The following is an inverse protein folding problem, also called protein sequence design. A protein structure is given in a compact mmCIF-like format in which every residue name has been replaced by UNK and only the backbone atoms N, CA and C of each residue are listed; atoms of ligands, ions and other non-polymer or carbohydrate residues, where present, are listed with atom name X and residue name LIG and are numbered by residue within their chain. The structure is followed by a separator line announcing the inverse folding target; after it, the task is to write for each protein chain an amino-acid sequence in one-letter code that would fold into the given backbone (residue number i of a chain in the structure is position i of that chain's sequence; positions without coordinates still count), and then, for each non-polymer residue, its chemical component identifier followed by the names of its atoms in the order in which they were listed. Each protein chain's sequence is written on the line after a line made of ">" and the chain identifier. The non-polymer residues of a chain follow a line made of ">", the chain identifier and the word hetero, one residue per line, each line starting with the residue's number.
data_IF_600655541909
#
_entry.id   IF_600655541909
#
_cell.length_a   1.000
_cell.length_b   1.000
_cell.length_c   1.000
_cell.angle_alpha   90.00
_cell.angle_beta   90.00
_cell.angle_gamma   90.00
#
_symmetry.space_group_name_H-M   'P 1'
#
loop_
_entity.id
_entity.type
_entity.pdbx_description
1 polymer ?
#
# COMPACT_ATOMS: atom_id res chain seq x y z
N UNK A 1 -2.55 9.18 -28.21
CA UNK A 1 -4.08 9.48 -27.89
C UNK A 1 -4.40 8.20 -27.72
N UNK A 2 -5.13 8.08 -26.89
CA UNK A 2 -5.91 7.14 -26.24
C UNK A 2 -4.97 5.70 -26.93
N UNK A 3 -5.04 4.96 -25.92
CA UNK A 3 -4.02 3.86 -25.38
C UNK A 3 -5.32 2.91 -25.17
N UNK A 4 -6.31 2.22 -25.59
CA UNK A 4 -7.38 1.55 -24.82
C UNK A 4 -6.94 0.28 -23.45
N UNK A 5 -7.49 0.32 -22.38
CA UNK A 5 -7.49 -0.26 -21.41
C UNK A 5 -8.10 -1.42 -21.48
N UNK A 6 -7.47 -2.71 -22.52
CA UNK A 6 -7.86 -3.92 -22.78
C UNK A 6 -8.18 -4.67 -21.23
N UNK A 7 -9.32 -4.76 -21.05
CA UNK A 7 -10.07 -5.63 -19.90
C UNK A 7 -9.83 -7.05 -20.74
N UNK A 8 -8.75 -7.76 -20.22
CA UNK A 8 -7.82 -9.51 -20.20
C UNK A 8 -9.21 -9.98 -19.59
N UNK A 9 -10.52 -10.45 -20.49
CA UNK A 9 -11.02 -11.45 -20.06
C UNK A 9 -9.85 -12.68 -20.33
N UNK A 10 -10.17 -13.52 -19.40
CA UNK A 10 -9.44 -15.16 -19.28
C UNK A 10 -10.57 -15.84 -19.42
N UNK A 11 -10.50 -15.72 -21.19
CA UNK A 11 -10.91 -17.03 -22.24
C UNK A 11 -10.28 -18.72 -21.40
N UNK A 12 -11.62 -18.98 -20.54
CA UNK A 12 -11.20 -20.39 -19.75
C UNK A 12 -10.82 -21.26 -20.93
N UNK A 13 -10.38 -21.44 -21.61
CA UNK A 13 -9.98 -22.98 -21.96
C UNK A 13 -9.90 -23.80 -21.04
N UNK A 14 -11.10 -25.07 -20.69
CA UNK A 14 -10.83 -25.88 -19.74
C UNK A 14 -10.34 -27.08 -20.83
N UNK A 15 -9.10 -27.08 -21.01
CA UNK A 15 -8.16 -28.74 -21.26
C UNK A 15 -7.85 -29.34 -20.11
N UNK A 16 -8.83 -30.52 -19.48
CA UNK A 16 -8.41 -31.28 -19.01
C UNK A 16 -6.64 -31.29 -18.71
N UNK A 17 -6.56 -32.00 -17.19
CA UNK A 17 -6.14 -32.98 -16.77
C UNK A 17 -5.85 -32.48 -15.27
N UNK A 18 -5.60 -33.85 -13.92
CA UNK A 18 -6.14 -33.75 -12.70
C UNK A 18 -4.27 -33.94 -12.52
N UNK A 19 -3.93 -32.81 -12.09
CA UNK A 19 -2.72 -33.13 -11.06
C UNK A 19 -1.87 -31.65 -10.83
N UNK A 20 -2.21 -31.93 -9.18
CA UNK A 20 -2.02 -31.40 -8.27
C UNK A 20 -0.98 -30.08 -8.25
N UNK A 21 -1.11 -28.98 -8.43
CA UNK A 21 -0.03 -27.64 -7.80
C UNK A 21 -0.36 -26.53 -8.90
N UNK A 22 -1.30 -25.80 -8.52
CA UNK A 22 -1.41 -24.50 -9.45
C UNK A 22 -2.77 -23.70 -9.15
N UNK A 23 -2.98 -24.03 -7.26
CA UNK A 23 -3.99 -23.02 -6.62
C UNK A 23 -2.95 -22.01 -5.92
N UNK A 24 -2.11 -21.18 -6.78
CA UNK A 24 -1.21 -20.06 -6.08
C UNK A 24 -2.56 -18.89 -6.55
N UNK A 25 -3.10 -18.94 -5.64
CA UNK A 25 -3.38 -17.38 -4.33
C UNK A 25 -3.73 -15.94 -5.72
N UNK A 26 -4.76 -16.26 -6.04
CA UNK A 26 -5.33 -14.98 -6.56
C UNK A 26 -6.38 -14.75 -5.61
N UNK A 27 -6.23 -14.83 -4.24
CA UNK A 27 -6.65 -13.65 -3.08
C UNK A 27 -6.01 -12.46 -2.36
N UNK A 28 -5.60 -11.43 -3.75
CA UNK A 28 -5.14 -10.46 -3.11
C UNK A 28 -6.23 -9.74 -2.56
N UNK A 29 -6.38 -9.97 -1.12
CA UNK A 29 -7.78 -9.77 -0.23
C UNK A 29 -6.40 -7.76 0.40
N UNK A 30 -7.09 -6.82 -0.55
CA UNK A 30 -6.36 -5.89 -0.10
C UNK A 30 -7.08 -4.80 0.75
N UNK A 31 -7.24 -5.53 2.46
CA UNK A 31 -7.73 -4.44 3.09
C UNK A 31 -7.42 -3.24 3.29
N UNK A 32 -7.99 -2.32 2.71
CA UNK A 32 -8.08 -1.00 2.64
C UNK A 32 -8.86 -0.40 3.94
N UNK A 33 -8.24 0.29 5.33
CA UNK A 33 -8.74 0.58 6.15
C UNK A 33 -9.14 2.16 6.05
N UNK A 34 -10.09 2.85 6.18
CA UNK A 34 -10.29 4.32 6.00
C UNK A 34 -9.63 4.99 7.00
N UNK A 35 -8.79 5.93 7.17
CA UNK A 35 -7.88 6.31 8.00
C UNK A 35 -8.75 7.61 8.47
N UNK A 36 -9.09 9.21 7.46
CA UNK A 36 -9.70 9.59 7.91
C UNK A 36 -11.43 9.74 6.97
N UNK A 37 -12.31 9.62 7.95
CA UNK A 37 -13.74 9.75 6.89
C UNK A 37 -13.95 11.30 6.85
N UNK A 38 -13.44 12.38 7.29
CA UNK A 38 -13.32 13.40 6.60
C UNK A 38 -13.54 13.97 5.23
N UNK A 39 -12.73 13.01 4.47
CA UNK A 39 -11.81 13.07 3.49
C UNK A 39 -11.78 12.02 2.67
N UNK A 40 -12.38 10.18 2.91
CA UNK A 40 -12.48 9.59 2.37
C UNK A 40 -11.01 8.85 2.67
N UNK A 41 -9.94 9.64 3.08
CA UNK A 41 -8.43 8.63 2.94
C UNK A 41 -8.51 7.34 3.77
N UNK A 42 -7.78 6.42 2.81
CA UNK A 42 -6.90 5.26 2.90
C UNK A 42 -5.67 5.02 3.56
N UNK A 43 -5.51 4.42 4.34
CA UNK A 43 -4.18 3.78 4.57
C UNK A 43 -3.52 3.25 3.57
N UNK A 44 -3.87 2.83 2.69
CA UNK A 44 -3.13 2.35 1.46
C UNK A 44 -2.93 3.66 0.64
N UNK A 45 -3.67 5.02 0.75
CA UNK A 45 -3.15 6.03 0.10
C UNK A 45 -2.16 7.03 0.82
N UNK A 46 -1.69 6.85 2.30
CA UNK A 46 -0.97 7.24 3.31
C UNK A 46 0.00 6.54 2.79
N UNK A 47 0.60 5.44 3.04
CA UNK A 47 0.94 4.81 2.38
C UNK A 47 2.33 4.62 1.15
N UNK A 48 1.77 5.00 0.19
CA UNK A 48 1.61 5.18 -0.94
C UNK A 48 2.28 6.67 -1.14
N UNK A 49 1.69 7.71 -0.33
CA UNK A 49 2.42 9.26 -0.23
C UNK A 49 3.77 9.16 0.31
N UNK A 50 3.88 8.08 1.46
CA UNK A 50 4.96 8.27 2.40
C UNK A 50 6.14 7.70 1.40
N UNK A 51 5.85 6.32 0.82
CA UNK A 51 6.58 5.93 -0.42
C UNK A 51 7.18 6.63 -1.57
N UNK A 52 6.46 7.58 -1.83
CA UNK A 52 6.18 8.53 -2.74
C UNK A 52 7.25 9.61 -2.44
N UNK A 53 8.08 9.93 -1.25
CA UNK A 53 8.86 10.58 -0.29
C UNK A 53 8.16 11.28 0.46
N UNK A 54 6.74 11.38 0.61
CA UNK A 54 6.01 12.61 1.51
C UNK A 54 6.29 11.90 3.07
N UNK A 55 7.85 12.47 3.73
CA UNK A 55 7.85 11.84 5.18
C UNK A 55 7.43 12.36 5.98
N UNK A 56 6.59 13.47 6.31
CA UNK A 56 6.23 14.68 7.13
C UNK A 56 4.42 14.37 6.77
N UNK A 57 3.94 14.85 7.55
CA UNK A 57 2.63 15.02 7.97
C UNK A 57 1.69 16.34 6.94
N UNK A 58 2.42 17.53 7.25
CA UNK A 58 2.69 18.39 6.72
C UNK A 58 2.00 18.44 4.97
N UNK A 59 3.13 17.61 4.41
CA UNK A 59 3.28 17.29 3.07
C UNK A 59 2.07 16.59 2.52
N UNK A 60 2.19 15.52 3.46
CA UNK A 60 0.44 14.44 3.33
C UNK A 60 -0.71 15.40 3.26
N UNK A 61 -0.91 16.01 4.67
CA UNK A 61 -1.81 17.49 4.61
C UNK A 61 -2.50 18.06 3.56
N UNK A 62 -1.26 18.76 3.03
CA UNK A 62 -0.83 19.38 1.46
C UNK A 62 -1.35 18.67 0.19
N UNK A 63 -1.08 17.10 -0.03
CA UNK A 63 -1.57 16.95 -1.06
C UNK A 63 -2.79 15.86 -0.82
N UNK A 64 -2.84 15.26 0.27
CA UNK A 64 -4.19 14.72 0.16
C UNK A 64 -5.54 14.88 1.05
N UNK A 65 -5.07 16.02 1.58
CA UNK A 65 -6.26 17.13 2.85
C UNK A 65 -6.50 15.91 3.56
N UNK A 66 -5.78 15.32 4.55
CA UNK A 66 -5.38 14.55 5.62
C UNK A 66 -5.83 15.11 7.08
N UNK A 67 -6.98 15.13 7.82
CA UNK A 67 -6.60 16.11 9.06
C UNK A 67 -7.37 17.24 8.72
N UNK A 68 -7.74 17.62 7.54
CA UNK A 68 -7.97 19.46 7.37
C UNK A 68 -9.06 19.65 8.13
N UNK A 69 -10.07 18.88 8.17
CA UNK A 69 -11.29 19.34 8.60
C UNK A 69 -11.58 18.89 10.60
N UNK A 70 -11.91 17.90 10.78
CA UNK A 70 -11.84 17.55 12.49
C UNK A 70 -10.72 17.10 12.71
N UNK A 71 -9.69 17.02 12.46
CA UNK A 71 -7.96 16.87 13.01
C UNK A 71 -8.07 15.06 14.10
N UNK A 72 -9.01 14.36 13.86
CA UNK A 72 -9.19 12.91 14.34
C UNK A 72 -8.44 12.22 13.78
N UNK A 73 -8.38 11.99 12.56
CA UNK A 73 -6.93 11.06 12.27
C UNK A 73 -5.48 10.99 11.99
N UNK A 74 -5.22 12.65 12.76
CA UNK A 74 -4.15 13.17 12.65
C UNK A 74 -2.84 12.18 13.81
N UNK A 75 -3.45 11.47 14.92
CA UNK A 75 -2.13 10.52 15.60
C UNK A 75 -2.06 9.41 14.79
N UNK A 76 -3.24 8.56 14.09
CA UNK A 76 -2.72 7.32 13.55
C UNK A 76 -1.99 7.40 11.72
N UNK A 77 -2.35 8.72 11.12
CA UNK A 77 -1.65 9.06 10.17
C UNK A 77 -0.41 9.00 10.17
N UNK A 78 -0.03 9.61 11.53
CA UNK A 78 1.45 10.05 12.21
C UNK A 78 2.17 8.83 12.46
N UNK A 79 1.17 7.74 12.89
CA UNK A 79 1.82 6.39 13.17
C UNK A 79 2.13 5.54 11.97
N UNK A 80 0.91 5.81 11.13
CA UNK A 80 1.15 5.25 9.52
C UNK A 80 2.91 5.24 9.28
N UNK A 81 2.72 7.03 9.20
CA UNK A 81 4.20 7.60 8.55
C UNK A 81 5.23 6.89 9.18
N UNK A 82 5.56 6.93 10.38
CA UNK A 82 6.92 6.11 11.23
C UNK A 82 6.88 5.21 11.01
N UNK A 83 5.47 3.76 11.49
CA UNK A 83 5.83 2.77 10.75
C UNK A 83 6.13 2.25 9.66
N UNK A 84 5.74 3.71 8.06
CA UNK A 84 6.72 3.21 6.94
C UNK A 84 8.19 3.74 6.69
N UNK A 85 8.77 4.74 7.40
CA UNK A 85 9.73 4.86 7.78
C UNK A 85 10.82 4.12 8.62
N UNK A 86 9.99 3.53 9.43
CA UNK A 86 11.10 2.17 10.57
C UNK A 86 10.95 0.77 9.51
N UNK A 87 10.32 0.98 8.40
CA UNK A 87 10.44 -0.76 7.79
C UNK A 87 11.33 -0.30 6.49
N UNK A 88 11.34 1.24 5.97
CA UNK A 88 12.05 1.60 4.85
C UNK A 88 13.81 1.16 5.39
N UNK A 89 14.31 1.51 6.67
CA UNK A 89 15.27 1.78 7.61
C UNK A 89 15.76 -0.11 8.18
N UNK A 90 14.73 -0.62 7.63
CA UNK A 90 15.25 -1.94 8.30
C UNK A 90 15.51 -2.52 6.44
N UNK A 91 15.01 -2.87 5.88
CA UNK A 91 15.17 -3.07 4.49
C UNK A 91 16.67 -2.69 3.69
N UNK A 92 17.26 -1.42 4.58
CA UNK A 92 18.61 -1.04 4.12
C UNK A 92 19.79 -1.55 5.05
N UNK A 93 19.23 -2.44 6.61
CA UNK A 93 20.55 -2.75 7.10
C UNK A 93 21.39 -3.86 6.63
N UNK A 94 22.51 -3.63 6.35
CA UNK A 94 23.47 -4.65 5.41
C UNK A 94 23.24 -6.31 7.12
N UNK A 95 22.69 -7.01 6.56
CA UNK A 95 23.16 -8.85 7.12
C UNK A 95 24.21 -8.93 7.19
N UNK A 96 25.40 -8.39 8.17
CA UNK A 96 26.41 -8.67 8.82
C UNK A 96 26.30 -10.27 9.17
N UNK A 97 27.52 -10.97 9.39
CA UNK A 97 27.79 -12.40 10.23
C UNK A 97 29.10 -11.49 10.62
N UNK A 98 29.48 -12.07 11.89
CA UNK A 98 31.03 -12.01 12.08
C UNK A 98 31.54 -13.39 11.56
N UNK A 99 32.60 -13.49 11.60
CA UNK A 99 33.46 -14.75 11.38
C UNK A 99 34.80 -14.72 12.31
N UNK A 100 33.99 -15.65 13.56
CA UNK A 100 35.32 -16.04 14.45
C UNK A 100 36.45 -17.52 13.40
#
# INVERSE_FOLDING_TARGET
>A
MAGKRGILLPIVICTTNHSHLDFMAIQHEVNTMYVCLCRGITDSQIRKAVQAGKTEFRQLKQSLEVGAQCGKCVRMTMEIIAAELDKAELEQAPLYYEVA
#
